data_IF_868360955761
#
_entry.id   IF_868360955761
#
_cell.length_a   1.000
_cell.length_b   1.000
_cell.length_c   1.000
_cell.angle_alpha   90.00
_cell.angle_beta   90.00
_cell.angle_gamma   90.00
#
_symmetry.space_group_name_H-M   'P 1'
#
loop_
_entity.id
_entity.type
_entity.pdbx_description
1 polymer ?
#
# COMPACT_ATOMS: atom_id res chain seq x y z
N UNK A 1 7.09 10.33 -10.34
CA UNK A 1 6.05 10.25 -11.67
C UNK A 1 4.49 10.97 -11.63
N UNK A 2 4.35 11.13 -12.21
CA UNK A 2 3.24 12.48 -12.75
C UNK A 2 2.21 12.07 -13.16
N UNK A 3 1.78 10.85 -13.48
CA UNK A 3 0.37 10.39 -13.84
C UNK A 3 -0.59 10.84 -12.90
N UNK A 4 -1.97 11.01 -13.36
CA UNK A 4 -3.26 11.13 -13.25
C UNK A 4 -3.69 9.79 -12.64
N UNK A 5 -3.61 9.44 -11.47
CA UNK A 5 -4.04 7.95 -10.98
C UNK A 5 -5.69 7.95 -10.37
N UNK A 6 -6.51 6.95 -10.35
CA UNK A 6 -7.44 6.84 -9.35
C UNK A 6 -7.51 5.53 -8.85
N UNK A 7 -7.23 6.07 -7.43
CA UNK A 7 -7.53 4.43 -6.67
C UNK A 7 -8.90 3.88 -5.89
N UNK A 8 -9.75 3.19 -6.72
CA UNK A 8 -10.60 2.76 -6.30
C UNK A 8 -10.73 2.02 -5.13
N UNK A 9 -12.35 1.90 -4.26
CA UNK A 9 -12.01 1.21 -3.07
C UNK A 9 -12.75 0.66 -2.51
N UNK A 10 -13.51 -0.46 -1.75
CA UNK A 10 -15.45 -0.40 -1.61
C UNK A 10 -15.34 0.53 -0.29
N UNK A 11 -14.11 0.69 0.46
CA UNK A 11 -14.26 1.85 1.72
C UNK A 11 -13.07 2.17 1.87
N UNK A 12 -13.21 3.54 2.12
CA UNK A 12 -11.89 4.47 2.90
C UNK A 12 -10.81 4.05 3.57
N UNK A 13 -12.21 3.83 4.67
CA UNK A 13 -11.84 4.43 6.15
C UNK A 13 -11.04 2.81 6.43
N UNK A 14 -10.91 1.82 5.68
CA UNK A 14 -10.19 0.47 5.36
C UNK A 14 -8.59 0.13 4.83
N UNK A 15 -8.50 1.68 4.33
CA UNK A 15 -6.99 1.94 3.80
C UNK A 15 -5.78 2.15 5.32
N UNK A 16 -4.91 1.18 4.96
CA UNK A 16 -4.48 0.54 5.77
C UNK A 16 -4.56 0.16 7.16
N UNK A 17 -5.56 -1.12 7.01
CA UNK A 17 -5.84 -2.09 7.73
C UNK A 17 -4.99 -2.94 7.77
N UNK A 18 -4.65 -3.05 9.36
CA UNK A 18 -3.78 -4.43 9.26
C UNK A 18 -4.28 -5.95 9.42
N UNK A 19 -5.32 -6.78 8.56
CA UNK A 19 -5.17 -8.10 8.70
C UNK A 19 -5.66 -9.09 9.92
N UNK A 20 -3.82 -9.21 9.58
CA UNK A 20 -3.00 -10.44 10.29
C UNK A 20 -2.29 -9.88 12.02
N UNK A 21 -1.33 -9.62 12.10
CA UNK A 21 -0.39 -8.93 13.01
C UNK A 21 -0.40 -7.54 12.75
N UNK A 22 -0.58 -6.95 13.70
CA UNK A 22 0.19 -5.28 14.06
C UNK A 22 1.64 -5.49 13.54
N UNK A 23 2.40 -6.11 12.82
CA UNK A 23 3.74 -6.01 12.49
C UNK A 23 4.23 -5.96 11.35
N UNK A 24 5.62 -4.89 10.96
CA UNK A 24 6.14 -4.93 9.80
C UNK A 24 7.30 -5.38 10.25
N UNK A 25 7.93 -6.05 8.55
CA UNK A 25 9.44 -6.46 8.46
C UNK A 25 9.44 -8.09 9.31
N UNK A 26 10.47 -8.25 9.74
CA UNK A 26 10.46 -9.83 10.07
C UNK A 26 12.14 -10.52 8.88
N UNK A 27 12.13 -11.57 9.11
CA UNK A 27 12.96 -12.57 7.97
C UNK A 27 12.77 -11.70 6.85
N UNK A 28 13.65 -11.67 5.97
CA UNK A 28 13.26 -11.36 4.47
C UNK A 28 12.20 -10.05 3.97
N UNK A 29 11.04 -10.06 4.94
CA UNK A 29 10.13 -9.09 4.89
C UNK A 29 10.88 -7.69 5.34
N UNK A 30 11.85 -7.48 6.12
CA UNK A 30 12.87 -6.42 6.46
C UNK A 30 13.22 -5.80 5.26
N UNK A 31 13.89 -6.77 4.40
CA UNK A 31 14.97 -6.43 3.38
C UNK A 31 13.94 -5.61 2.48
N UNK A 32 12.91 -6.40 1.88
CA UNK A 32 11.75 -6.04 1.31
C UNK A 32 10.88 -4.54 1.81
N UNK A 33 10.83 -4.33 3.05
CA UNK A 33 10.69 -2.86 3.65
C UNK A 33 12.10 -1.64 3.37
N UNK A 34 13.27 -2.03 3.68
CA UNK A 34 13.95 -1.70 3.07
C UNK A 34 14.11 -0.93 1.45
N UNK A 35 13.81 -2.38 0.73
CA UNK A 35 13.89 -1.99 -0.58
C UNK A 35 12.71 -0.52 -1.19
N UNK A 36 11.44 -1.07 -0.48
CA UNK A 36 10.47 0.18 -0.75
C UNK A 36 10.96 1.33 -0.16
N UNK A 37 11.45 1.61 0.85
CA UNK A 37 12.24 2.69 1.91
C UNK A 37 13.19 3.71 0.42
N UNK A 38 14.14 2.66 -0.06
CA UNK A 38 15.03 2.79 -1.39
C UNK A 38 14.11 3.52 -2.39
N UNK A 39 13.13 3.09 -2.64
CA UNK A 39 12.70 3.61 -3.20
C UNK A 39 11.46 4.40 -3.31
N UNK A 40 11.62 5.16 -2.09
CA UNK A 40 10.57 6.10 -1.49
C UNK A 40 9.00 6.10 -1.67
N UNK A 41 8.90 4.62 -1.30
CA UNK A 41 8.06 4.37 -0.86
C UNK A 41 7.21 4.65 0.61
N UNK A 42 5.92 4.95 0.56
CA UNK A 42 5.21 5.52 1.59
C UNK A 42 5.68 4.48 2.92
N UNK A 43 5.52 3.22 3.04
CA UNK A 43 5.28 2.27 3.81
C UNK A 43 6.16 2.26 4.91
N UNK A 44 7.27 2.23 4.59
CA UNK A 44 8.47 2.31 5.55
C UNK A 44 8.01 3.98 6.82
N UNK A 45 7.96 4.98 6.00
CA UNK A 45 7.81 6.28 6.73
C UNK A 45 6.81 6.38 7.38
N UNK A 46 5.93 5.28 7.35
CA UNK A 46 4.50 5.24 8.38
C UNK A 46 4.80 4.43 8.89
N UNK A 47 5.73 3.29 8.89
CA UNK A 47 5.91 2.51 10.27
C UNK A 47 6.75 2.80 10.86
N UNK A 48 7.54 3.76 10.69
CA UNK A 48 8.27 4.51 11.56
C UNK A 48 7.68 5.45 12.84
N UNK A 49 6.48 6.39 12.09
CA UNK A 49 5.87 6.93 13.02
C UNK A 49 4.23 5.87 13.59
N UNK A 50 4.39 4.68 13.23
CA UNK A 50 3.61 3.90 14.10
C UNK A 50 4.12 2.77 15.20
N UNK A 51 5.49 3.11 14.92
CA UNK A 51 6.23 1.90 15.75
C UNK A 51 5.93 1.81 16.91
N UNK A 52 5.98 1.05 17.97
CA UNK A 52 6.02 0.47 19.35
C UNK A 52 6.98 0.33 19.59
N UNK A 53 7.28 -1.27 19.61
CA UNK A 53 8.55 -1.75 19.56
C UNK A 53 9.53 -2.02 18.08
N UNK A 54 10.83 -1.81 17.88
CA UNK A 54 11.84 -2.39 16.75
C UNK A 54 12.53 -3.36 17.05
N UNK A 55 12.81 -4.37 16.78
CA UNK A 55 13.76 -5.44 16.96
C UNK A 55 14.84 -5.90 15.82
N UNK A 56 15.74 -6.26 15.94
CA UNK A 56 16.45 -7.13 14.93
C UNK A 56 16.70 -8.34 15.34
N UNK A 57 15.62 -9.23 14.26
CA UNK A 57 16.09 -11.08 13.79
C UNK A 57 17.25 -11.23 13.61
N UNK A 58 18.01 -12.44 14.20
CA UNK A 58 19.44 -12.79 13.98
C UNK A 58 20.43 -12.23 13.43
N UNK A 59 20.47 -11.22 14.97
CA UNK A 59 21.67 -10.07 15.64
C UNK A 59 22.86 -10.70 15.23
N UNK A 60 22.97 -11.97 15.80
CA UNK A 60 24.33 -12.53 16.31
C UNK A 60 25.27 -13.03 14.75
N UNK A 61 23.79 -12.91 13.44
CA UNK A 61 24.15 -14.07 13.02
C UNK A 61 24.56 -13.22 11.54
N UNK A 62 25.31 -12.10 11.82
CA UNK A 62 25.86 -11.19 11.16
C UNK A 62 24.60 -10.53 10.16
N UNK A 63 25.14 -9.24 9.56
CA UNK A 63 24.34 -8.60 8.67
C UNK A 63 23.04 -9.15 7.67
N UNK A 64 23.89 -9.85 6.69
CA UNK A 64 23.26 -10.39 5.57
C UNK A 64 21.74 -11.21 5.95
N UNK A 65 22.04 -11.29 7.05
CA UNK A 65 20.12 -12.10 7.35
C UNK A 65 19.63 -11.65 9.05
N UNK A 66 19.55 -10.37 9.21
CA UNK A 66 19.15 -9.61 10.16
C UNK A 66 17.94 -9.10 9.62
N UNK A 67 16.71 -9.72 10.23
CA UNK A 67 15.41 -9.42 9.86
C UNK A 67 15.25 -8.31 10.74
N UNK A 68 14.39 -7.16 10.00
CA UNK A 68 14.35 -6.13 11.33
C UNK A 68 12.86 -5.72 11.03
N UNK A 69 12.25 -6.28 12.27
CA UNK A 69 11.04 -5.71 12.31
C UNK A 69 10.63 -5.09 13.68
N UNK A 70 9.32 -4.30 13.40
CA UNK A 70 8.60 -3.35 14.36
C UNK A 70 7.26 -3.38 14.53
N UNK A 71 6.35 -3.56 15.65
CA UNK A 71 5.27 -3.63 15.72
C UNK A 71 4.63 -2.49 16.18
N UNK A 72 3.37 -2.14 15.31
CA UNK A 72 2.77 -1.21 15.32
C UNK A 72 1.76 -1.08 15.90
N UNK A 73 1.41 0.14 16.04
CA UNK A 73 -0.24 1.21 16.14
C UNK A 73 -1.03 0.77 15.16
N UNK A 74 -1.75 -0.12 15.08
CA UNK A 74 -2.95 0.08 14.12
C UNK A 74 -3.89 1.22 13.87
N UNK A 75 -4.26 2.35 14.91
CA UNK A 75 -4.99 3.58 14.73
C UNK A 75 -4.13 4.43 14.44
N UNK A 76 -2.67 4.74 14.77
CA UNK A 76 -1.42 5.30 14.74
C UNK A 76 -0.91 5.11 12.88
N UNK A 77 -1.08 3.76 12.40
CA UNK A 77 -0.36 3.01 11.05
C UNK A 77 -1.66 3.77 10.00
N UNK A 78 -2.93 3.30 10.42
CA UNK A 78 -4.24 3.72 9.39
C UNK A 78 -4.19 5.27 9.30
N UNK A 79 -3.98 6.19 10.31
CA UNK A 79 -4.21 7.41 10.23
C UNK A 79 -2.87 8.50 9.87
N UNK A 80 -1.61 7.82 9.70
CA UNK A 80 -0.97 8.67 8.86
C UNK A 80 -0.23 7.87 7.72
N UNK A 81 -0.63 6.45 7.51
CA UNK A 81 -1.38 6.17 5.43
C UNK A 81 -1.92 7.08 5.10
N UNK A 82 -3.18 7.02 5.66
CA UNK A 82 -4.23 7.89 5.13
C UNK A 82 -3.97 9.07 4.80
N UNK A 83 -3.78 10.27 5.75
CA UNK A 83 -2.89 11.37 5.93
C UNK A 83 -2.45 11.73 4.99
N UNK A 84 -1.25 10.94 4.39
CA UNK A 84 -0.29 11.02 3.38
C UNK A 84 -1.06 10.80 2.02
N UNK A 85 -1.47 9.53 1.84
CA UNK A 85 -2.10 9.24 0.71
C UNK A 85 -2.71 9.98 0.24
N UNK A 86 -4.12 10.76 1.19
CA UNK A 86 -4.87 11.33 0.35
C UNK A 86 -4.78 12.77 0.13
N UNK A 87 -3.35 13.16 0.43
CA UNK A 87 -2.30 14.30 0.22
C UNK A 87 -1.48 14.30 -1.02
N UNK A 88 -1.49 13.43 -1.40
CA UNK A 88 -0.63 12.26 -3.05
C UNK A 88 -0.82 13.51 -3.74
N UNK A 89 0.00 14.43 -4.42
CA UNK A 89 -0.37 15.56 -5.27
C UNK A 89 -1.03 14.47 -6.68
N UNK A 90 -1.96 14.20 -7.55
CA UNK A 90 -2.37 13.63 -8.71
C UNK A 90 -2.76 11.84 -8.61
N UNK A 91 -3.30 11.72 -7.12
CA UNK A 91 -4.09 10.67 -6.82
C UNK A 91 -5.48 11.14 -6.33
N UNK A 92 -6.30 10.68 -6.71
CA UNK A 92 -7.81 11.09 -6.32
C UNK A 92 -8.18 9.36 -5.74
N UNK A 93 -8.62 9.62 -4.91
CA UNK A 93 -9.52 8.38 -3.62
C UNK A 93 -10.85 8.30 -4.05
N UNK A 94 -11.47 7.15 -4.51
CA UNK A 94 -12.98 7.29 -4.83
C UNK A 94 -13.10 5.95 -4.19
N UNK A 95 -14.66 6.02 -2.91
CA UNK A 95 -15.41 5.07 -2.93
C UNK A 95 -16.08 4.24 -4.40
N UNK A 96 -16.20 2.98 -3.94
CA UNK A 96 -16.91 1.92 -5.12
C UNK A 96 -16.12 0.26 -5.88
N UNK A 97 -17.16 0.37 -6.09
CA UNK A 97 -16.84 -1.39 -6.92
C UNK A 97 -16.07 -1.16 -7.92
N UNK A 98 -14.93 -1.92 -8.61
CA UNK A 98 -15.02 -2.32 -9.72
C UNK A 98 -15.79 -3.26 -10.12
N UNK A 99 -16.80 -3.35 -11.41
CA UNK A 99 -17.41 -4.72 -11.26
C UNK A 99 -16.64 -5.21 -12.44
N UNK A 100 -16.18 -4.46 -14.07
CA UNK A 100 -15.40 -5.04 -14.63
C UNK A 100 -14.73 -3.96 -15.45
N UNK A 101 -13.56 -4.47 -16.12
CA UNK A 101 -12.69 -3.85 -17.24
C UNK A 101 -13.47 -3.72 -18.72
N UNK A 102 -13.20 -2.85 -19.21
CA UNK A 102 -13.07 -2.43 -20.26
C UNK A 102 -12.57 -2.68 -21.34
N UNK A 103 -12.40 -3.48 -22.35
CA UNK A 103 -11.16 -4.25 -23.16
C UNK A 103 -11.49 -4.06 -23.91
N UNK A 104 -10.76 -2.98 -24.97
CA UNK A 104 -10.96 -3.08 -26.34
C UNK A 104 -9.57 -3.95 -27.33
N UNK A 105 -10.15 -5.38 -27.70
CA UNK A 105 -9.54 -5.57 -28.58
C UNK A 105 -9.53 -4.88 -29.61
N UNK A 106 -7.49 -5.35 -29.92
CA UNK A 106 -6.87 -4.12 -30.76
C UNK A 106 -7.65 -4.67 -32.44
N UNK A 107 -8.29 -3.81 -32.82
CA UNK A 107 -8.85 -3.72 -34.42
C UNK A 107 -9.87 -4.73 -34.65
N UNK A 108 -11.01 -5.21 -34.77
CA UNK A 108 -11.67 -6.34 -35.33
C UNK A 108 -12.72 -5.69 -35.32
N UNK A 109 -12.91 -4.61 -36.05
CA UNK A 109 -14.37 -3.88 -36.14
C UNK A 109 -15.77 -4.53 -35.06
N UNK A 110 -16.36 -3.31 -34.61
CA UNK A 110 -17.91 -3.11 -34.77
C UNK A 110 -18.55 -3.90 -33.65
N UNK A 111 -18.53 -4.41 -32.43
CA UNK A 111 -19.64 -4.63 -31.84
C UNK A 111 -20.20 -3.76 -30.74
N UNK A 112 -21.05 -2.66 -31.24
CA UNK A 112 -22.12 -2.31 -30.38
C UNK A 112 -22.41 -2.32 -28.52
N UNK A 113 -21.82 -1.03 -27.87
CA UNK A 113 -23.33 -0.79 -26.90
C UNK A 113 -23.25 -1.75 -25.35
N UNK A 114 -22.43 -1.62 -25.02
CA UNK A 114 -23.26 -1.79 -23.15
C UNK A 114 -22.87 -0.31 -22.69
N UNK A 115 -22.79 0.55 -23.16
CA UNK A 115 -23.06 2.47 -22.35
C UNK A 115 -23.91 2.29 -21.68
N UNK A 116 -24.75 1.55 -20.51
CA UNK A 116 -24.95 2.03 -19.00
C UNK A 116 -25.09 2.64 -18.20
N UNK A 117 -24.45 3.80 -18.12
CA UNK A 117 -24.23 4.57 -16.63
C UNK A 117 -26.01 4.17 -15.97
N UNK A 118 -25.83 3.60 -15.21
CA UNK A 118 -26.57 4.01 -13.94
C UNK A 118 -25.76 4.13 -12.62
#
# INVERSE_FOLDING_TARGET
MGAKTLLVTHNKQTIGAMSCNPSFGGIGKGHLLREIDALDGLCPRICDRAGIHFKILNKRKGPAVWGLRAQMDRTLYRRHLQQELFALPGLTVREGAVDDLLLHEGDSSLRESHLLFA
#
